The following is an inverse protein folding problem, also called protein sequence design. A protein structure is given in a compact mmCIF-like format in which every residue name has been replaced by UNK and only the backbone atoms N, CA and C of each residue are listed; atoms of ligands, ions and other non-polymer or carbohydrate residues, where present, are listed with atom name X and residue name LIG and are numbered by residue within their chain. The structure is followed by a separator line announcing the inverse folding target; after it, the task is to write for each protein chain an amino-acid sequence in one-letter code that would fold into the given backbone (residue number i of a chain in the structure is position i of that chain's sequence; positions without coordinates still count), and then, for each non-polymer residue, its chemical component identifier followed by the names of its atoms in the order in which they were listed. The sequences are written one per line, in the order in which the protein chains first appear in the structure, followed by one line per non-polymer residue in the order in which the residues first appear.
data_IF_972563075835
#
_entry.id   IF_972563075835
#
_cell.length_a   1.000
_cell.length_b   1.000
_cell.length_c   1.000
_cell.angle_alpha   90.00
_cell.angle_beta   90.00
_cell.angle_gamma   90.00
#
_symmetry.space_group_name_H-M   'P 1'
#
loop_
_entity.id
_entity.type
_entity.pdbx_description
1 polymer ?
#
# COMPACT_ATOMS: atom_id res chain seq x y z
N UNK A 1 41.64 12.87 1.62
CA UNK A 1 42.32 14.32 1.31
C UNK A 1 42.06 14.34 0.10
N UNK A 2 40.92 14.99 -0.14
CA UNK A 2 40.68 16.09 -1.76
C UNK A 2 41.79 16.85 -1.95
N UNK A 3 42.26 16.01 -3.22
CA UNK A 3 43.36 17.01 -4.16
C UNK A 3 43.10 18.22 -4.21
N UNK A 4 43.18 19.91 -4.33
CA UNK A 4 42.65 20.13 -4.61
C UNK A 4 42.99 20.55 -6.18
N UNK A 5 41.90 20.34 -6.83
CA UNK A 5 42.08 20.51 -8.46
C UNK A 5 42.70 21.97 -8.59
N UNK A 6 44.00 21.56 -9.77
CA UNK A 6 45.00 22.88 -10.14
C UNK A 6 44.12 23.35 -11.71
N UNK A 7 44.41 24.59 -11.84
CA UNK A 7 43.68 24.70 -13.26
C UNK A 7 44.07 23.94 -14.37
N UNK A 8 45.14 23.77 -14.25
CA UNK A 8 45.71 22.95 -15.20
C UNK A 8 44.67 21.29 -15.63
N UNK A 9 44.92 20.84 -14.27
CA UNK A 9 44.05 19.55 -13.98
C UNK A 9 42.83 19.93 -14.13
N UNK A 10 42.24 21.01 -14.07
CA UNK A 10 40.51 21.25 -14.21
C UNK A 10 40.31 21.38 -15.95
N UNK A 11 41.56 22.00 -16.64
CA UNK A 11 41.23 21.71 -18.62
C UNK A 11 41.18 20.70 -18.75
N UNK A 12 42.57 19.98 -18.31
CA UNK A 12 42.92 18.70 -18.89
C UNK A 12 41.73 17.29 -18.19
N UNK A 13 41.21 17.84 -17.36
CA UNK A 13 39.80 16.73 -17.07
C UNK A 13 38.48 17.14 -17.81
N UNK A 14 38.49 18.77 -18.03
CA UNK A 14 37.18 19.25 -18.98
C UNK A 14 37.30 18.39 -20.39
N UNK A 15 38.76 18.51 -21.19
CA UNK A 15 38.93 17.62 -22.50
C UNK A 15 38.88 16.58 -22.25
N UNK A 16 39.24 15.41 -21.14
CA UNK A 16 38.58 13.83 -20.82
C UNK A 16 36.86 13.81 -21.06
N UNK A 17 36.25 15.13 -20.31
CA UNK A 17 35.15 14.73 -20.41
C UNK A 17 34.14 15.22 -21.57
N UNK A 18 34.53 16.25 -22.36
CA UNK A 18 34.14 16.49 -23.91
C UNK A 18 34.16 15.40 -25.03
N UNK A 19 36.21 14.94 -24.75
CA UNK A 19 36.09 13.65 -24.73
C UNK A 19 35.02 12.49 -25.19
N UNK A 20 34.96 11.87 -23.96
CA UNK A 20 33.61 11.09 -23.46
C UNK A 20 32.31 11.62 -24.23
N UNK A 21 31.82 12.89 -23.87
CA UNK A 21 31.05 13.53 -24.62
C UNK A 21 30.93 13.14 -25.88
N UNK A 22 31.52 13.76 -26.78
CA UNK A 22 31.62 13.40 -28.35
C UNK A 22 31.36 11.92 -28.90
N UNK A 23 32.45 10.83 -27.99
CA UNK A 23 31.71 9.21 -27.94
C UNK A 23 30.79 8.84 -27.68
N UNK A 24 29.68 9.70 -26.94
CA UNK A 24 28.52 9.63 -26.20
C UNK A 24 28.54 7.81 -25.26
N UNK A 25 29.61 7.87 -24.80
CA UNK A 25 29.79 7.04 -23.52
C UNK A 25 29.15 7.34 -22.40
N UNK A 26 28.52 6.54 -21.60
CA UNK A 26 27.80 6.14 -20.59
C UNK A 26 27.74 7.16 -19.66
N UNK A 27 29.41 7.01 -19.41
CA UNK A 27 30.01 7.41 -18.35
C UNK A 27 29.87 9.20 -18.16
N UNK A 28 29.88 9.85 -19.59
CA UNK A 28 29.97 11.43 -19.47
C UNK A 28 29.09 11.95 -19.21
N UNK A 29 27.45 11.38 -18.82
CA UNK A 29 26.67 12.49 -18.12
C UNK A 29 26.49 12.74 -16.70
N UNK A 30 26.82 11.54 -15.31
CA UNK A 30 27.42 11.59 -14.50
C UNK A 30 28.33 12.18 -13.75
N UNK A 31 29.56 11.84 -14.74
CA UNK A 31 30.76 12.94 -14.84
C UNK A 31 30.74 14.24 -14.74
N UNK A 32 30.16 14.51 -16.33
CA UNK A 32 29.83 15.98 -16.20
C UNK A 32 29.15 16.43 -15.25
N UNK A 33 27.98 16.69 -14.97
CA UNK A 33 27.30 16.75 -13.86
C UNK A 33 28.07 16.94 -12.20
N UNK A 34 28.97 16.20 -11.86
CA UNK A 34 29.59 16.23 -10.52
C UNK A 34 30.70 17.23 -10.85
N UNK A 35 31.37 17.17 -11.64
CA UNK A 35 32.46 18.56 -12.15
C UNK A 35 31.38 19.95 -12.03
N UNK A 36 30.65 19.88 -12.79
CA UNK A 36 30.12 21.16 -12.74
C UNK A 36 29.21 21.44 -11.68
N UNK A 37 28.88 20.39 -10.41
CA UNK A 37 27.84 20.83 -9.64
C UNK A 37 29.27 20.85 -8.06
N UNK A 38 29.71 20.13 -8.21
CA UNK A 38 31.05 19.71 -7.52
C UNK A 38 32.58 21.24 -7.51
N UNK A 39 32.63 22.20 -8.03
CA UNK A 39 33.44 22.93 -8.68
C UNK A 39 33.36 24.01 -9.09
N UNK A 40 33.65 25.27 -8.58
CA UNK A 40 33.68 26.79 -9.02
C UNK A 40 34.36 26.88 -10.88
N UNK A 41 33.97 26.36 -11.61
CA UNK A 41 34.52 26.29 -12.60
C UNK A 41 35.38 27.79 -13.56
N UNK A 42 34.87 28.98 -12.55
CA UNK A 42 35.88 30.31 -13.05
C UNK A 42 36.42 30.50 -12.10
N UNK A 43 36.70 30.11 -10.56
CA UNK A 43 38.01 29.72 -10.04
C UNK A 43 38.89 28.82 -10.65
N UNK A 44 38.37 27.78 -10.97
CA UNK A 44 39.26 26.85 -12.01
C UNK A 44 39.85 27.52 -13.30
N UNK A 45 39.44 28.33 -13.70
CA UNK A 45 40.18 29.18 -14.71
C UNK A 45 39.86 28.76 -15.88
N UNK A 46 38.90 28.08 -15.67
CA UNK A 46 38.21 27.56 -17.17
C UNK A 46 37.18 28.90 -18.07
N UNK A 47 37.47 29.52 -19.35
CA UNK A 47 36.90 30.25 -19.95
C UNK A 47 35.41 29.91 -20.03
N UNK A 48 35.03 31.20 -20.48
CA UNK A 48 33.38 31.20 -20.54
C UNK A 48 32.89 30.21 -21.55
N UNK A 49 33.83 30.09 -23.28
CA UNK A 49 33.25 29.13 -23.90
C UNK A 49 33.55 27.78 -23.61
N UNK A 50 34.55 27.75 -23.00
CA UNK A 50 34.83 26.06 -22.55
C UNK A 50 33.55 25.41 -21.61
N UNK A 51 33.25 26.15 -20.69
CA UNK A 51 31.98 25.63 -19.60
C UNK A 51 31.03 26.27 -20.54
N UNK A 52 30.36 26.97 -21.20
CA UNK A 52 29.53 26.92 -22.31
C UNK A 52 29.83 25.34 -23.09
N UNK A 53 30.79 25.03 -23.73
CA UNK A 53 30.63 24.00 -24.15
C UNK A 53 29.97 22.36 -23.26
N UNK A 54 30.67 23.26 -22.17
CA UNK A 54 30.38 21.46 -21.38
C UNK A 54 28.69 21.33 -20.77
N UNK A 55 28.46 22.60 -19.99
CA UNK A 55 27.07 23.34 -20.01
C UNK A 55 25.70 22.28 -20.87
N UNK A 56 26.38 22.75 -22.44
CA UNK A 56 25.39 22.12 -23.54
C UNK A 56 25.49 20.95 -23.73
N UNK A 57 27.13 19.98 -23.70
CA UNK A 57 27.12 18.92 -23.88
C UNK A 57 26.66 17.90 -22.51
N UNK A 58 26.58 18.67 -21.82
CA UNK A 58 26.04 17.67 -20.60
C UNK A 58 24.41 17.87 -20.67
N UNK A 59 23.93 18.96 -20.77
CA UNK A 59 22.45 18.91 -21.03
C UNK A 59 22.11 18.10 -22.03
N UNK A 60 22.92 17.93 -23.28
CA UNK A 60 21.97 17.22 -24.61
C UNK A 60 22.43 15.55 -23.86
N UNK A 61 23.13 15.10 -23.01
CA UNK A 61 23.20 13.70 -22.63
C UNK A 61 22.76 13.53 -21.67
N UNK A 62 21.77 14.23 -20.88
CA UNK A 62 20.54 13.72 -20.36
C UNK A 62 19.72 13.36 -21.79
N UNK A 63 19.04 11.85 -21.73
CA UNK A 63 18.32 11.22 -22.53
C UNK A 63 16.39 11.84 -22.23
N UNK A 64 16.29 11.65 -23.04
CA UNK A 64 14.42 12.45 -22.71
C UNK A 64 13.74 11.78 -21.84
N UNK A 65 14.80 11.31 -20.55
CA UNK A 65 13.84 11.23 -19.16
C UNK A 65 13.40 12.12 -18.72
N UNK A 66 11.95 12.67 -18.64
CA UNK A 66 11.26 13.58 -17.72
C UNK A 66 12.19 13.94 -16.00
N UNK A 67 12.28 12.61 -15.41
CA UNK A 67 12.88 12.96 -14.30
C UNK A 67 14.28 13.88 -13.85
N UNK A 68 14.97 13.48 -15.03
CA UNK A 68 16.42 14.30 -15.30
C UNK A 68 16.07 15.73 -15.55
N UNK A 69 14.88 16.02 -16.31
CA UNK A 69 14.63 16.96 -17.10
C UNK A 69 15.11 18.54 -16.04
N UNK A 70 15.21 18.17 -14.73
CA UNK A 70 15.28 19.59 -13.68
C UNK A 70 16.74 19.63 -13.87
N UNK A 71 17.52 19.20 -13.74
CA UNK A 71 18.97 19.09 -13.83
C UNK A 71 19.08 19.29 -15.55
N UNK A 72 18.92 19.03 -16.54
CA UNK A 72 18.86 19.63 -17.90
C UNK A 72 18.28 21.26 -17.84
N UNK A 73 17.60 21.51 -17.49
CA UNK A 73 16.98 22.99 -17.34
C UNK A 73 17.99 23.74 -16.38
N UNK A 74 18.68 23.53 -15.39
CA UNK A 74 19.62 23.79 -14.51
C UNK A 74 21.00 24.22 -15.88
N UNK A 75 21.20 23.30 -15.94
CA UNK A 75 22.29 23.20 -17.01
C UNK A 75 21.85 24.05 -18.30
N UNK A 76 20.97 24.11 -18.91
CA UNK A 76 20.36 25.73 -19.81
C UNK A 76 20.45 26.84 -19.06
N UNK A 77 19.39 26.89 -17.79
CA UNK A 77 20.05 28.18 -17.69
C UNK A 77 21.30 28.44 -17.37
N UNK A 78 22.17 27.58 -17.00
CA UNK A 78 23.45 28.43 -16.44
C UNK A 78 24.03 28.83 -17.74
N UNK A 79 23.86 28.15 -18.74
CA UNK A 79 24.51 27.86 -20.03
C UNK A 79 23.99 29.34 -21.10
N UNK A 80 22.40 29.91 -20.62
CA UNK A 80 21.48 31.04 -20.92
C UNK A 80 22.50 32.09 -20.29
N UNK A 81 23.07 32.48 -19.09
CA UNK A 81 23.47 33.25 -18.46
C UNK A 81 24.82 33.30 -18.43
N UNK A 82 25.21 32.27 -19.23
CA UNK A 82 26.99 32.67 -19.72
C UNK A 82 27.58 33.11 -21.00
N UNK A 83 26.26 32.89 -22.22
CA UNK A 83 26.13 33.29 -23.51
C UNK A 83 26.72 34.39 -23.92
N UNK A 84 26.59 35.68 -23.04
CA UNK A 84 26.87 36.73 -23.32
C UNK A 84 28.03 37.37 -22.83
N UNK A 85 28.99 36.10 -22.45
CA UNK A 85 30.87 36.48 -22.26
C UNK A 85 31.04 35.36 -23.15
N UNK A 86 30.86 34.60 -24.16
CA UNK A 86 30.98 34.09 -25.09
C UNK A 86 31.31 34.80 -26.88
N UNK A 87 32.61 33.81 -27.05
CA UNK A 87 32.16 34.41 -28.36
C UNK A 87 30.53 33.85 -29.59
N UNK A 88 29.73 33.04 -28.60
CA UNK A 88 28.40 32.09 -29.72
C UNK A 88 27.45 33.39 -29.28
N UNK A 89 27.55 34.46 -28.61
CA UNK A 89 26.32 35.58 -28.03
C UNK A 89 26.30 36.03 -29.47
N UNK A 90 25.01 36.23 -29.50
CA UNK A 90 23.81 36.90 -31.03
C UNK A 90 24.01 36.02 -31.95
N UNK A 91 24.34 34.37 -31.50
CA UNK A 91 24.50 33.51 -33.07
C UNK A 91 23.28 32.74 -32.57
N UNK A 92 23.66 31.42 -34.04
CA UNK A 92 22.35 30.96 -33.35
C UNK A 92 22.02 29.65 -32.35
N UNK A 93 23.43 29.62 -31.71
CA UNK A 93 23.25 28.73 -30.43
C UNK A 93 22.26 29.31 -29.29
N UNK A 94 22.18 30.82 -29.43
CA UNK A 94 21.34 31.45 -28.16
C UNK A 94 19.67 31.23 -28.73
N UNK A 95 19.18 30.95 -29.85
CA UNK A 95 18.37 30.77 -30.25
C UNK A 95 17.89 29.36 -29.76
N UNK A 96 19.17 28.56 -29.92
CA UNK A 96 18.92 26.89 -29.59
C UNK A 96 18.45 26.84 -28.33
N UNK A 97 19.45 27.56 -27.44
CA UNK A 97 19.21 27.25 -26.39
C UNK A 97 17.84 28.32 -25.34
N UNK A 98 17.93 28.88 -26.24
CA UNK A 98 16.49 29.42 -25.84
C UNK A 98 15.10 28.38 -26.46
N UNK A 99 15.51 27.60 -27.41
CA UNK A 99 14.19 27.08 -27.25
C UNK A 99 14.13 25.89 -26.87
N UNK A 100 15.60 24.85 -26.31
CA UNK A 100 15.29 24.08 -25.78
C UNK A 100 15.01 23.86 -24.52
N UNK A 101 15.18 25.33 -23.62
CA UNK A 101 15.06 25.23 -22.61
C UNK A 101 13.22 25.90 -22.38
N UNK A 102 12.30 26.34 -23.64
CA UNK A 102 10.99 26.37 -23.64
C UNK A 102 10.71 25.08 -23.95
N UNK A 103 11.41 24.39 -24.26
CA UNK A 103 10.84 22.40 -24.64
C UNK A 103 10.61 21.96 -23.63
N UNK A 104 12.18 21.76 -22.84
CA UNK A 104 12.11 21.25 -21.72
C UNK A 104 11.56 21.50 -20.83
N UNK A 105 11.00 22.84 -20.22
CA UNK A 105 9.85 23.52 -19.25
C UNK A 105 8.67 23.31 -19.49
N UNK A 106 8.00 22.98 -20.70
CA UNK A 106 7.09 22.39 -21.62
C UNK A 106 6.76 20.86 -21.19
N UNK A 107 7.56 20.31 -21.75
CA UNK A 107 7.83 18.56 -21.43
C UNK A 107 7.97 18.45 -20.05
N UNK A 108 8.25 19.49 -19.42
CA UNK A 108 8.62 18.87 -17.45
C UNK A 108 6.93 19.18 -16.90
N UNK A 109 6.45 20.46 -17.24
CA UNK A 109 5.41 20.73 -16.85
C UNK A 109 4.42 20.23 -17.50
N UNK A 110 4.07 19.29 -18.58
CA UNK A 110 3.25 18.22 -19.16
C UNK A 110 3.26 16.51 -18.28
N UNK A 111 4.77 16.17 -18.08
CA UNK A 111 5.01 15.69 -16.80
C UNK A 111 4.33 15.37 -15.30
N UNK A 112 4.64 16.86 -15.26
CA UNK A 112 4.47 17.24 -14.28
C UNK A 112 2.54 16.95 -13.83
N UNK A 113 1.55 17.55 -14.82
CA UNK A 113 0.47 17.70 -15.09
C UNK A 113 -0.07 16.45 -15.29
N UNK A 114 0.58 15.18 -15.89
CA UNK A 114 0.52 14.03 -16.04
C UNK A 114 0.46 12.84 -14.80
N UNK A 115 1.35 13.58 -14.35
CA UNK A 115 1.77 12.93 -12.61
C UNK A 115 0.74 13.02 -11.71
N UNK A 116 0.46 14.52 -11.49
CA UNK A 116 -0.46 15.46 -10.60
C UNK A 116 -1.65 14.60 -11.03
N UNK A 117 -2.27 13.68 -10.35
CA UNK A 117 -3.55 13.47 -10.21
C UNK A 117 -4.08 14.47 -10.27
N UNK A 118 -5.21 15.16 -10.85
CA UNK A 118 -5.76 16.31 -10.57
C UNK A 118 -6.34 16.52 -9.49
N UNK A 119 -6.55 16.65 -8.27
CA UNK A 119 -6.77 16.84 -6.70
C UNK A 119 -7.97 18.29 -7.09
N UNK A 120 -9.15 18.16 -7.82
CA UNK A 120 -9.94 18.97 -7.60
C UNK A 120 -9.80 19.44 -6.02
N UNK A 121 -9.72 20.66 -6.00
CA UNK A 121 -9.94 20.91 -4.23
C UNK A 121 -11.06 21.52 -4.17
N UNK A 122 -12.31 21.51 -5.00
CA UNK A 122 -13.65 21.72 -5.14
C UNK A 122 -14.24 20.55 -5.15
N UNK A 123 -14.03 19.30 -5.46
CA UNK A 123 -15.15 18.21 -4.96
C UNK A 123 -14.86 17.85 -3.85
N UNK A 124 -15.95 17.56 -3.03
CA UNK A 124 -15.70 17.00 -1.78
C UNK A 124 -15.25 15.18 -1.82
N UNK A 125 -13.96 15.08 -1.38
CA UNK A 125 -13.55 14.16 -1.30
C UNK A 125 -14.03 12.52 -1.22
N UNK A 126 -14.40 11.82 -1.82
CA UNK A 126 -15.35 10.61 -1.32
C UNK A 126 -15.00 10.12 0.02
N UNK A 127 -15.71 9.65 0.67
CA UNK A 127 -15.68 9.32 2.44
C UNK A 127 -16.09 7.78 2.28
N UNK A 128 -15.04 6.32 2.61
CA UNK A 128 -15.88 5.62 3.15
C UNK A 128 -15.58 5.45 4.43
N UNK A 129 -16.24 5.25 5.32
CA UNK A 129 -16.98 5.10 6.76
C UNK A 129 -16.23 3.56 7.06
N UNK A 130 -15.52 3.57 8.46
CA UNK A 130 -15.24 2.09 8.76
C UNK A 130 -16.18 2.32 10.34
N UNK A 131 -17.04 0.79 10.44
CA UNK A 131 -17.92 1.32 11.93
C UNK A 131 -17.05 -0.13 12.55
N UNK A 132 -16.53 -0.20 13.19
CA UNK A 132 -16.32 -1.49 13.94
C UNK A 132 -16.06 -1.26 15.26
N UNK A 133 -15.84 -2.39 16.24
CA UNK A 133 -15.99 -2.45 17.53
C UNK A 133 -13.92 -1.90 17.80
N UNK A 134 -13.65 -1.79 16.97
CA UNK A 134 -12.04 -1.64 17.26
C UNK A 134 -11.61 -0.58 16.60
N UNK A 135 -11.90 0.35 16.65
CA UNK A 135 -11.71 1.70 15.00
C UNK A 135 -10.14 2.04 15.34
N UNK A 136 -9.79 2.46 16.23
CA UNK A 136 -8.44 2.79 16.04
C UNK A 136 -7.57 2.05 15.50
N UNK A 137 -7.89 0.37 15.86
CA UNK A 137 -7.34 -0.43 15.41
C UNK A 137 -7.18 -0.75 13.51
N UNK A 138 -8.53 -0.96 13.40
CA UNK A 138 -8.82 -1.09 12.19
C UNK A 138 -8.52 0.02 11.19
N UNK A 139 -8.57 1.40 11.43
CA UNK A 139 -7.85 2.39 10.51
C UNK A 139 -6.59 3.04 10.45
N UNK A 140 -6.34 2.74 12.11
CA UNK A 140 -4.49 2.82 12.01
C UNK A 140 -3.35 2.08 11.90
N UNK A 141 -3.47 1.16 13.41
CA UNK A 141 -2.86 0.51 13.80
C UNK A 141 -2.58 -0.75 12.76
N UNK A 142 -3.82 -1.49 12.27
CA UNK A 142 -3.84 -2.52 11.03
C UNK A 142 -2.98 -1.88 10.07
N UNK A 143 -3.16 -0.78 9.43
CA UNK A 143 -2.71 0.00 7.98
C UNK A 143 -1.22 -0.15 8.10
N UNK A 144 -0.78 0.83 9.52
CA UNK A 144 0.48 0.58 9.76
C UNK A 144 1.06 -0.77 9.49
N UNK A 145 0.58 -1.92 10.33
CA UNK A 145 1.37 -3.58 10.22
C UNK A 145 1.38 -3.42 8.83
N UNK A 146 0.44 -3.92 8.25
CA UNK A 146 -0.18 -3.79 6.87
C UNK A 146 0.97 -3.31 6.01
N UNK A 147 1.56 -1.91 5.72
CA UNK A 147 2.23 -1.37 5.27
C UNK A 147 3.71 -2.16 5.64
N UNK A 148 3.77 -1.95 6.74
CA UNK A 148 5.46 -3.12 7.04
C UNK A 148 5.26 -3.68 7.17
N UNK A 149 4.58 -4.92 6.70
CA UNK A 149 4.18 -6.74 6.19
C UNK A 149 4.71 -6.56 4.76
N UNK A 150 4.36 -6.16 3.91
CA UNK A 150 4.75 -5.45 2.20
C UNK A 150 5.32 -5.37 2.14
N UNK A 151 6.38 -3.95 3.15
CA UNK A 151 7.71 -3.58 2.77
C UNK A 151 8.62 -4.41 3.00
N UNK A 152 8.52 -5.35 3.80
CA UNK A 152 9.44 -6.64 4.33
C UNK A 152 9.45 -7.70 3.25
N UNK A 153 8.23 -7.84 3.01
CA UNK A 153 8.21 -8.85 2.14
C UNK A 153 8.74 -8.54 0.63
N UNK A 154 8.71 -7.35 -0.03
CA UNK A 154 8.93 -7.07 -1.13
C UNK A 154 10.44 -6.33 -0.73
N UNK A 155 11.86 -6.59 0.08
CA UNK A 155 12.56 -6.00 0.77
C UNK A 155 12.88 -4.90 0.54
N UNK A 156 12.19 -3.93 0.48
CA UNK A 156 12.10 -2.36 0.55
C UNK A 156 12.68 -1.80 1.20
N UNK A 157 13.56 -2.25 1.98
CA UNK A 157 14.84 -1.47 2.68
C UNK A 157 14.65 0.31 2.27
N UNK A 158 15.21 1.22 3.61
CA UNK A 158 15.13 2.19 3.32
C UNK A 158 16.58 2.35 1.85
N UNK A 159 17.67 1.52 2.33
CA UNK A 159 18.61 1.05 1.46
C UNK A 159 18.55 0.43 0.22
N UNK A 160 17.46 -0.35 0.12
CA UNK A 160 16.87 -0.78 -1.29
C UNK A 160 16.43 0.57 -1.90
N UNK A 161 15.53 1.62 -1.28
CA UNK A 161 14.83 2.05 -1.93
C UNK A 161 15.90 3.48 -2.50
N UNK A 162 16.86 3.65 -1.78
CA UNK A 162 18.07 4.60 -2.15
C UNK A 162 18.62 4.48 -3.07
N UNK A 163 19.42 3.04 -3.42
CA UNK A 163 19.84 1.67 -4.48
C UNK A 163 19.14 1.93 -5.18
N UNK A 164 17.66 2.03 -5.45
CA UNK A 164 16.81 1.89 -6.57
C UNK A 164 16.41 3.09 -7.32
N UNK A 165 16.49 4.21 -6.71
CA UNK A 165 16.46 5.98 -6.99
C UNK A 165 17.63 6.46 -7.01
N UNK A 166 19.03 5.88 -7.57
CA UNK A 166 20.04 6.31 -7.02
C UNK A 166 20.13 7.92 -6.74
N UNK A 167 19.70 7.83 -5.14
CA UNK A 167 19.74 9.13 -4.62
C UNK A 167 20.50 8.95 -3.25
N UNK A 168 21.54 10.25 -3.15
CA UNK A 168 22.49 9.72 -2.19
C UNK A 168 24.28 10.09 -2.83
N UNK A 169 24.84 9.91 -2.05
CA UNK A 169 26.22 9.63 -1.85
C UNK A 169 26.37 8.70 -3.31
N UNK A 170 27.33 8.98 -3.89
CA UNK A 170 27.92 8.40 -5.06
C UNK A 170 27.78 6.47 -5.01
N UNK A 171 27.31 5.66 -5.43
CA UNK A 171 27.10 4.15 -5.29
C UNK A 171 28.07 3.48 -5.53
N UNK A 172 28.87 2.62 -4.35
CA UNK A 172 30.09 1.50 -5.20
C UNK A 172 29.11 0.49 -6.52
N UNK A 173 30.17 0.00 -7.19
CA UNK A 173 29.77 -1.26 -7.80
C UNK A 173 29.15 -2.65 -7.13
N UNK A 174 28.28 -2.94 -7.22
CA UNK A 174 28.58 -4.39 -5.81
C UNK A 174 27.16 -4.67 -6.15
N UNK A 175 27.54 -5.80 -7.45
CA UNK A 175 26.81 -6.78 -8.45
C UNK A 175 26.13 -8.02 -7.17
N UNK A 176 26.93 -8.19 -6.65
CA UNK A 176 26.51 -9.35 -5.30
C UNK A 176 25.66 -8.76 -3.98
N UNK A 177 25.57 -7.56 -3.86
CA UNK A 177 24.95 -7.16 -3.16
C UNK A 177 23.29 -7.27 -2.97
N UNK A 178 22.59 -8.14 -2.55
CA UNK A 178 21.03 -8.78 -2.34
C UNK A 178 20.31 -8.24 -2.39
N UNK A 179 21.32 -6.78 -1.12
CA UNK A 179 19.92 -5.52 -0.57
C UNK A 179 20.03 -4.54 -1.45
N UNK A 180 20.24 -4.45 -2.45
CA UNK A 180 20.33 -3.23 -3.66
C UNK A 180 20.06 -3.49 -4.74
N UNK A 181 19.98 -4.73 -4.72
CA UNK A 181 18.66 -5.71 -6.03
C UNK A 181 17.39 -4.93 -6.58
N UNK A 182 17.60 -4.65 -7.84
CA UNK A 182 16.44 -3.56 -8.03
C UNK A 182 15.40 -4.38 -8.53
N UNK A 183 15.38 -6.15 -8.96
CA UNK A 183 14.53 -6.72 -9.34
C UNK A 183 13.78 -7.99 -8.97
N UNK A 184 12.99 -7.91 -8.20
CA UNK A 184 12.02 -8.35 -7.27
C UNK A 184 10.34 -8.37 -7.91
N UNK A 185 9.79 -9.38 -7.98
CA UNK A 185 8.26 -9.39 -8.28
C UNK A 185 7.60 -8.63 -7.44
N UNK A 186 6.54 -7.59 -8.01
CA UNK A 186 6.03 -6.71 -7.10
C UNK A 186 6.56 -5.16 -6.62
N UNK A 187 8.05 -5.20 -6.85
CA UNK A 187 9.08 -3.80 -6.39
C UNK A 187 8.86 -2.39 -6.81
N UNK A 188 7.75 -2.31 -8.35
CA UNK A 188 7.61 -0.93 -8.63
C UNK A 188 6.61 -0.65 -8.14
N UNK A 189 7.14 0.49 -8.23
CA UNK A 189 6.47 1.71 -7.09
C UNK A 189 4.75 1.83 -7.50
N UNK A 190 4.57 1.91 -8.39
CA UNK A 190 2.93 2.06 -8.85
C UNK A 190 2.16 0.82 -8.09
N UNK A 191 2.64 -0.77 -8.06
CA UNK A 191 2.64 -1.97 -7.48
C UNK A 191 2.63 -1.74 -6.31
N UNK A 192 3.57 -0.82 -5.27
CA UNK A 192 3.82 -0.77 -3.74
C UNK A 192 2.45 -0.19 -3.24
N UNK A 193 2.57 1.19 -4.12
CA UNK A 193 1.56 2.33 -3.40
C UNK A 193 0.40 1.53 -3.95
N UNK A 194 -0.75 0.46 -4.46
CA UNK A 194 -1.54 0.26 -4.72
C UNK A 194 -1.52 -0.38 -3.46
N UNK A 195 -0.62 -1.40 -2.98
CA UNK A 195 -0.55 -2.03 -1.86
C UNK A 195 -0.59 -1.50 -0.30
N UNK A 196 0.60 -0.35 -0.62
CA UNK A 196 0.74 0.25 0.91
C UNK A 196 -0.50 1.55 1.32
N UNK A 197 -1.03 1.69 0.69
CA UNK A 197 -2.15 2.72 0.61
C UNK A 197 -3.52 2.15 0.41
N UNK A 198 -3.94 1.02 -0.07
CA UNK A 198 -4.95 0.19 0.24
C UNK A 198 -5.76 0.12 1.66
N UNK A 199 -6.67 0.01 2.26
CA UNK A 199 -7.38 -0.38 3.06
C UNK A 199 -7.27 -1.91 3.17
N UNK A 200 -6.56 -2.38 4.30
CA UNK A 200 -6.14 -4.24 5.06
C UNK A 200 -7.14 -4.20 6.13
N UNK A 201 -7.28 -5.68 5.89
CA UNK A 201 -7.81 -6.46 6.93
C UNK A 201 -6.97 -7.55 7.88
N UNK A 202 -6.65 -7.07 9.13
CA UNK A 202 -5.77 -7.84 9.64
C UNK A 202 -6.59 -8.76 10.74
N UNK A 203 -6.30 -9.44 11.43
CA UNK A 203 -6.43 -9.94 13.06
C UNK A 203 -5.57 -9.70 14.11
N UNK A 204 -5.57 -9.05 15.14
CA UNK A 204 -5.08 -8.80 15.96
C UNK A 204 -4.74 -9.98 16.87
N UNK A 205 -4.36 -11.72 16.39
CA UNK A 205 -4.23 -12.71 16.51
C UNK A 205 -4.17 -13.82 16.04
N UNK A 206 -3.64 -15.06 16.26
CA UNK A 206 -4.11 -15.67 14.92
C UNK A 206 -4.64 -17.00 14.90
N UNK A 207 -5.34 -17.15 13.48
CA UNK A 207 -6.70 -17.88 13.32
C UNK A 207 -5.79 -18.87 12.36
N UNK A 208 -5.85 -20.55 13.03
CA UNK A 208 -5.79 -21.79 12.41
C UNK A 208 -6.94 -22.33 11.90
N UNK A 209 -7.05 -23.08 10.64
CA UNK A 209 -8.06 -23.62 9.95
C UNK A 209 -7.34 -25.05 9.79
N UNK A 210 -7.88 -26.13 10.24
CA UNK A 210 -7.94 -27.59 10.52
C UNK A 210 -8.08 -28.65 9.98
N UNK A 211 -8.36 -29.96 9.08
CA UNK A 211 -8.69 -31.54 9.23
C UNK A 211 -8.61 -31.68 10.18
N UNK A 212 -7.79 -31.76 10.84
CA UNK A 212 -7.15 -32.31 12.55
C UNK A 212 -8.02 -31.41 13.75
N UNK A 213 -8.60 -32.26 14.62
CA UNK A 213 -8.37 -31.58 15.89
C UNK A 213 -7.20 -31.68 16.79
N UNK A 214 -6.12 -32.15 16.08
CA UNK A 214 -4.86 -31.78 16.96
C UNK A 214 -4.12 -30.66 17.07
N UNK A 215 -3.84 -30.26 18.29
CA UNK A 215 -3.04 -28.63 18.68
C UNK A 215 -4.00 -28.21 18.12
N UNK A 216 -5.34 -27.54 18.84
CA UNK A 216 -5.61 -26.30 18.44
C UNK A 216 -5.26 -24.87 19.18
N UNK A 217 -5.33 -23.95 18.52
CA UNK A 217 -4.99 -22.54 19.52
C UNK A 217 -5.85 -22.43 20.56
N UNK A 218 -5.27 -21.87 21.80
CA UNK A 218 -5.68 -21.59 22.95
C UNK A 218 -7.10 -21.48 23.19
N UNK A 219 -7.62 -20.25 22.40
CA UNK A 219 -8.57 -19.59 23.03
C UNK A 219 -10.11 -20.57 22.51
N UNK A 220 -10.10 -20.81 21.70
CA UNK A 220 -11.30 -21.89 21.46
C UNK A 220 -11.36 -22.79 20.18
N UNK A 221 -12.09 -23.20 20.06
CA UNK A 221 -12.58 -24.05 18.63
C UNK A 221 -13.68 -24.05 18.21
N UNK A 222 -14.53 -24.11 16.89
CA UNK A 222 -15.21 -23.98 16.03
C UNK A 222 -14.94 -25.35 15.12
N UNK A 223 -16.60 -26.15 15.00
CA UNK A 223 -16.29 -27.41 13.74
C UNK A 223 -17.22 -26.86 13.13
N UNK A 224 -16.91 -27.32 11.98
CA UNK A 224 -18.21 -27.47 10.42
C UNK A 224 -17.73 -28.49 9.90
N UNK A 225 -18.71 -29.03 9.56
CA UNK A 225 -18.78 -29.68 8.72
C UNK A 225 -18.70 -29.11 7.43
N UNK A 226 -18.22 -29.25 6.17
CA UNK A 226 -18.26 -28.38 5.04
C UNK A 226 -17.69 -29.30 3.66
N UNK A 227 -18.47 -29.14 2.85
CA UNK A 227 -18.46 -29.88 1.11
C UNK A 227 -18.29 -28.69 0.19
N UNK A 228 -18.10 -28.84 -0.64
CA UNK A 228 -18.76 -27.83 -1.93
C UNK A 228 -20.49 -27.80 -2.20
N UNK A 229 -21.29 -27.00 -1.77
CA UNK A 229 -22.72 -26.93 -1.92
C UNK A 229 -22.94 -26.78 -0.58
N UNK A 230 -22.56 -27.50 0.44
CA UNK A 230 -23.07 -27.94 1.99
C UNK A 230 -22.38 -27.77 2.98
N UNK A 231 -22.73 -26.47 3.84
CA UNK A 231 -22.04 -26.10 5.38
C UNK A 231 -22.96 -26.78 6.46
N UNK A 232 -22.43 -27.51 7.71
CA UNK A 232 -23.28 -27.61 8.54
C UNK A 232 -22.22 -27.25 10.14
N UNK A 233 -22.95 -26.27 11.17
CA UNK A 233 -22.35 -26.31 12.56
C UNK A 233 -22.32 -27.57 12.86
N UNK A 234 -21.22 -28.21 13.62
CA UNK A 234 -21.10 -28.72 14.62
C UNK A 234 -19.89 -28.80 16.25
N UNK A 235 -20.24 -29.12 17.09
CA UNK A 235 -19.39 -28.95 18.14
C UNK A 235 -19.32 -30.53 19.00
N UNK A 236 -18.14 -30.58 19.69
CA UNK A 236 -17.51 -31.60 20.14
C UNK A 236 -18.10 -31.52 21.52
N UNK A 237 -19.32 -32.79 21.96
CA UNK A 237 -19.66 -33.17 23.42
C UNK A 237 -19.47 -33.99 24.09
N UNK A 238 -19.08 -34.12 24.92
CA UNK A 238 -18.86 -35.79 25.39
C UNK A 238 -17.85 -36.83 24.97
N UNK A 239 -16.86 -36.41 24.04
CA UNK A 239 -16.47 -37.71 23.17
C UNK A 239 -17.18 -37.56 21.74
N UNK A 240 -17.87 -37.11 21.49
CA UNK A 240 -18.69 -36.83 20.07
C UNK A 240 -18.97 -35.78 19.59
N UNK A 241 -19.35 -35.69 18.06
CA UNK A 241 -19.68 -34.61 17.34
C UNK A 241 -20.97 -34.61 17.23
N UNK A 242 -21.50 -33.46 17.44
CA UNK A 242 -22.99 -32.62 17.82
C UNK A 242 -23.04 -32.05 16.49
N UNK A 243 -24.42 -31.77 16.62
CA UNK A 243 -25.20 -30.69 15.90
C UNK A 243 -25.41 -29.71 16.65
N UNK A 244 -24.50 -28.03 16.17
CA UNK A 244 -24.29 -26.73 17.04
C UNK A 244 -26.02 -26.63 17.70
N UNK A 245 -27.20 -26.65 16.84
CA UNK A 245 -28.38 -26.27 16.74
C UNK A 245 -28.87 -26.93 18.08
N UNK A 246 -29.28 -28.30 17.68
CA UNK A 246 -29.88 -28.91 18.44
C UNK A 246 -29.19 -30.34 19.44
N UNK A 247 -28.21 -29.92 19.84
CA UNK A 247 -27.24 -31.36 20.19
C UNK A 247 -27.56 -32.73 19.67
N UNK A 248 -27.75 -33.27 18.64
CA UNK A 248 -28.11 -34.01 18.39
C UNK A 248 -26.53 -34.71 18.10
N UNK A 249 -26.51 -36.62 18.36
CA UNK A 249 -25.37 -36.78 17.91
C UNK A 249 -25.27 -37.11 16.25
N UNK A 250 -23.83 -36.97 15.39
CA UNK A 250 -24.28 -37.02 14.25
C UNK A 250 -22.83 -37.97 13.96
N UNK A 251 -23.17 -39.28 13.33
CA UNK A 251 -22.23 -40.41 13.25
C UNK A 251 -20.98 -40.07 11.85
N UNK A 252 -20.02 -39.29 12.26
CA UNK A 252 -18.85 -38.60 11.79
C UNK A 252 -17.87 -39.02 12.17
N UNK A 253 -16.73 -39.78 11.36
CA UNK A 253 -15.46 -40.03 12.33
C UNK A 253 -14.55 -38.82 12.16
N UNK A 254 -13.53 -38.68 13.23
CA UNK A 254 -13.23 -37.50 13.72
C UNK A 254 -11.87 -37.20 12.54
N UNK A 255 -11.55 -38.18 11.73
CA UNK A 255 -11.12 -37.57 10.75
C UNK A 255 -11.36 -37.44 9.40
N UNK A 256 -12.76 -37.21 9.52
CA UNK A 256 -13.57 -37.64 8.16
C UNK A 256 -12.77 -35.74 7.32
N UNK A 257 -12.36 -36.07 5.96
CA UNK A 257 -11.87 -35.26 5.39
C UNK A 257 -12.90 -33.90 5.69
N UNK A 258 -13.98 -33.65 5.58
CA UNK A 258 -14.76 -32.49 5.33
C UNK A 258 -15.28 -31.62 6.10
N UNK A 259 -14.68 -32.24 7.80
CA UNK A 259 -14.72 -31.69 8.71
C UNK A 259 -13.68 -30.35 9.41
N UNK A 260 -13.79 -29.20 9.36
CA UNK A 260 -13.06 -28.47 9.13
C UNK A 260 -13.36 -27.59 10.61
N UNK A 261 -11.79 -27.50 11.28
CA UNK A 261 -11.61 -27.30 13.06
C UNK A 261 -11.43 -25.93 12.56
N UNK A 262 -11.49 -24.55 12.85
CA UNK A 262 -11.21 -23.16 13.14
C UNK A 262 -11.25 -22.96 14.73
N UNK A 263 -9.84 -22.70 14.98
CA UNK A 263 -8.97 -21.97 16.60
C UNK A 263 -8.41 -20.40 16.25
N UNK A 264 -8.54 -20.19 17.39
CA UNK A 264 -7.92 -18.63 17.63
C UNK A 264 -6.74 -18.81 18.36
N UNK A 265 -5.56 -18.07 18.63
CA UNK A 265 -5.12 -17.16 19.82
C UNK A 265 -5.70 -16.72 20.67
N UNK A 266 -5.15 -16.41 22.12
CA UNK A 266 -5.35 -14.93 22.40
C UNK A 266 -4.93 -13.28 21.47
N UNK A 267 -5.28 -12.69 21.67
CA UNK A 267 -4.75 -11.21 20.79
C UNK A 267 -3.05 -11.25 21.45
N UNK A 268 -2.73 -10.96 20.23
CA UNK A 268 -1.44 -10.86 20.36
C UNK A 268 -0.52 -9.73 20.17
N UNK A 269 -1.41 -8.36 19.10
CA UNK A 269 -0.66 -7.36 18.86
C UNK A 269 -1.22 -6.67 20.25
N UNK A 270 -0.09 -5.56 20.70
CA UNK A 270 0.11 -5.12 22.09
C UNK A 270 -0.66 -4.46 22.25
N UNK A 271 -1.40 -3.50 20.93
CA UNK A 271 -1.53 -1.54 20.94
C UNK A 271 -3.04 -2.03 20.61
N UNK A 272 -3.53 -3.49 20.60
CA UNK A 272 -5.09 -3.44 20.02
C UNK A 272 -5.86 -3.66 21.41
N UNK A 273 -6.98 -2.64 21.36
CA UNK A 273 -8.29 -2.41 22.55
C UNK A 273 -9.21 -3.04 21.38
N UNK A 274 -10.11 -3.87 22.97
CA UNK A 274 -11.35 -4.14 22.18
C UNK A 274 -12.47 -3.17 23.10
N UNK A 275 -13.26 -2.38 22.54
CA UNK A 275 -14.27 -1.96 23.80
C UNK A 275 -15.69 -3.08 23.32
N UNK A 276 -16.09 -3.92 22.66
CA UNK A 276 -16.67 -4.61 22.43
C UNK A 276 -17.46 -5.65 23.78
N UNK A 277 -18.69 -6.06 24.03
CA UNK A 277 -19.14 -6.80 25.06
C UNK A 277 -18.03 -8.38 24.78
N UNK A 278 -17.47 -8.52 26.19
CA UNK A 278 -16.38 -9.73 25.77
C UNK A 278 -17.52 -10.91 26.31
N UNK A 279 -17.17 -12.13 25.40
CA UNK A 279 -18.30 -13.15 25.42
C UNK A 279 -18.04 -14.00 27.28
N UNK A 280 -18.90 -14.41 27.78
CA UNK A 280 -18.86 -14.88 29.39
C UNK A 280 -17.93 -14.45 30.10
N UNK A 281 -18.12 -13.23 30.11
CA UNK A 281 -16.91 -12.07 31.13
C UNK A 281 -15.49 -12.61 30.44
N UNK A 282 -15.53 -12.81 29.66
CA UNK A 282 -13.76 -13.52 29.17
C UNK A 282 -12.70 -12.15 29.66
N UNK A 283 -11.61 -12.94 29.89
CA UNK A 283 -10.46 -11.58 29.90
C UNK A 283 -10.88 -11.25 28.84
N UNK A 284 -9.77 -9.73 28.50
CA UNK A 284 -9.61 -8.93 27.41
C UNK A 284 -9.10 -9.55 26.69
N UNK A 285 -8.23 -9.70 26.69
CA UNK A 285 -7.21 -10.56 25.76
C UNK A 285 -8.02 -12.03 24.85
N UNK A 286 -8.89 -12.49 25.00
CA UNK A 286 -9.93 -13.58 24.66
C UNK A 286 -11.32 -13.16 24.08
N UNK A 287 -11.57 -11.84 24.45
CA UNK A 287 -13.08 -11.38 24.34
C UNK A 287 -13.12 -10.83 22.82
N UNK A 288 -12.19 -10.74 22.01
CA UNK A 288 -12.45 -10.03 20.15
C UNK A 288 -12.47 -11.63 20.08
N UNK A 289 -10.91 -12.49 20.03
CA UNK A 289 -10.95 -13.53 19.47
C UNK A 289 -12.03 -14.30 19.75
N UNK A 290 -12.90 -14.75 20.36
CA UNK A 290 -14.24 -15.60 21.15
C UNK A 290 -15.20 -15.00 20.24
N UNK A 291 -15.48 -13.59 19.85
CA UNK A 291 -16.37 -12.87 19.48
C UNK A 291 -16.34 -13.05 18.11
N UNK A 292 -15.28 -13.33 17.44
CA UNK A 292 -14.84 -13.81 16.15
C UNK A 292 -15.38 -15.15 16.19
N UNK A 293 -15.08 -16.08 16.74
CA UNK A 293 -15.14 -17.12 16.76
C UNK A 293 -17.06 -17.72 16.64
N UNK A 294 -17.23 -16.81 17.88
CA UNK A 294 -18.82 -16.94 18.09
C UNK A 294 -19.59 -16.62 16.44
N UNK A 295 -19.52 -15.58 15.97
CA UNK A 295 -19.99 -14.99 14.66
C UNK A 295 -19.25 -15.79 13.20
N UNK A 296 -18.86 -17.29 13.90
CA UNK A 296 -18.39 -17.91 12.64
C UNK A 296 -19.33 -18.55 11.65
N UNK A 297 -19.76 -18.05 10.55
CA UNK A 297 -19.91 -18.72 9.34
C UNK A 297 -19.69 -19.43 8.38
N UNK A 298 -20.29 -20.29 7.16
CA UNK A 298 -19.93 -21.56 6.72
C UNK A 298 -20.84 -20.92 5.59
N UNK A 299 -20.44 -21.38 3.75
CA UNK A 299 -20.45 -21.32 2.94
C UNK A 299 -20.22 -22.26 2.01
N UNK A 300 -20.69 -23.29 2.15
CA UNK A 300 -20.50 -24.94 1.46
C UNK A 300 -18.91 -25.37 2.01
N UNK A 301 -17.40 -25.02 1.43
CA UNK A 301 -16.20 -25.48 2.41
C UNK A 301 -15.41 -24.01 2.76
N UNK A 302 -16.62 -23.03 2.04
CA UNK A 302 -15.65 -21.67 2.86
C UNK A 302 -16.01 -21.64 4.04
N UNK A 303 -15.35 -21.08 5.39
CA UNK A 303 -15.50 -20.47 6.63
C UNK A 303 -15.86 -19.20 6.09
N UNK A 304 -16.90 -18.74 6.66
CA UNK A 304 -16.90 -16.97 6.81
C UNK A 304 -16.32 -16.22 8.21
N UNK A 305 -15.53 -15.75 7.85
CA UNK A 305 -14.72 -15.44 9.65
C UNK A 305 -16.06 -13.51 9.51
N UNK A 306 -16.60 -13.39 10.88
CA UNK A 306 -16.72 -11.73 10.87
C UNK A 306 -16.15 -11.05 11.31
N UNK A 307 -15.56 -9.94 10.91
CA UNK A 307 -14.85 -8.97 11.39
C UNK A 307 -14.91 -7.93 12.32
N UNK A 308 -16.45 -8.19 12.14
CA UNK A 308 -17.01 -6.84 12.81
C UNK A 308 -17.03 -5.57 12.64
N UNK A 309 -17.02 -5.79 11.28
CA UNK A 309 -16.43 -4.09 10.49
C UNK A 309 -17.48 -3.98 9.27
N UNK A 310 -18.37 -3.22 9.65
CA UNK A 310 -18.87 -2.57 8.59
C UNK A 310 -18.38 -1.38 7.69
N UNK A 311 -18.33 -2.03 6.30
CA UNK A 311 -18.08 -0.61 5.40
C UNK A 311 -18.84 0.20 4.76
N UNK A 312 -19.41 1.48 5.45
CA UNK A 312 -20.23 2.53 4.69
C UNK A 312 -19.54 3.58 3.42
N UNK A 313 -20.91 3.15 2.10
CA UNK A 313 -20.12 4.38 1.40
C UNK A 313 -21.18 4.51 0.30
N UNK A 314 -21.23 5.99 -0.62
CA UNK A 314 -22.35 6.04 -1.57
C UNK A 314 -21.84 5.22 -2.52
N UNK A 315 -22.85 3.88 -2.70
CA UNK A 315 -23.08 3.06 -4.06
C UNK A 315 -23.18 4.01 -5.29
N UNK A 316 -23.74 4.97 -5.21
CA UNK A 316 -23.64 5.70 -7.06
C UNK A 316 -22.48 6.46 -7.34
N UNK A 317 -21.63 6.67 -6.13
CA UNK A 317 -20.56 7.22 -6.33
C UNK A 317 -18.91 5.99 -6.41
N UNK A 318 -18.84 4.80 -5.79
CA UNK A 318 -17.75 4.20 -5.67
C UNK A 318 -18.25 2.53 -5.51
N UNK A 319 -17.69 1.88 -6.08
CA UNK A 319 -17.70 0.55 -5.43
C UNK A 319 -16.65 -0.27 -4.63
N UNK A 320 -16.45 -0.64 -4.24
CA UNK A 320 -15.65 -1.57 -3.23
C UNK A 320 -15.22 -2.58 -3.57
N UNK A 321 -13.82 -3.07 -3.83
CA UNK A 321 -13.59 -4.30 -4.84
C UNK A 321 -12.47 -5.05 -3.27
N UNK A 322 -13.20 -5.79 -2.64
CA UNK A 322 -12.53 -7.19 -1.74
C UNK A 322 -11.57 -8.03 -2.22
N UNK A 323 -9.86 -8.08 -2.23
CA UNK A 323 -9.69 -9.20 -2.62
C UNK A 323 -8.61 -9.63 -1.65
N UNK A 324 -8.69 -11.07 -1.56
CA UNK A 324 -7.90 -11.67 -0.64
C UNK A 324 -6.57 -11.65 -1.10
N UNK A 325 -5.71 -11.42 -0.06
CA UNK A 325 -3.82 -10.98 -0.16
C UNK A 325 -3.11 -11.86 -0.97
N UNK A 326 -2.54 -12.42 -1.39
CA UNK A 326 -1.67 -13.01 -2.23
C UNK A 326 -1.22 -13.66 -1.28
N UNK A 327 -0.77 -12.93 -0.17
CA UNK A 327 0.06 -14.32 0.91
C UNK A 327 -0.91 -15.20 1.45
N UNK A 328 -2.06 -15.30 1.31
CA UNK A 328 -2.87 -16.53 1.93
C UNK A 328 -2.58 -18.10 1.06
N UNK A 329 -2.07 -17.76 -0.44
CA UNK A 329 -2.06 -18.62 -1.15
C UNK A 329 -0.69 -19.71 -0.79
N UNK A 330 0.35 -18.75 -0.05
CA UNK A 330 1.61 -19.46 0.49
C UNK A 330 1.22 -19.81 1.69
N UNK A 331 0.66 -19.55 2.49
CA UNK A 331 0.04 -20.14 4.16
C UNK A 331 -0.51 -21.31 3.32
N UNK A 332 -1.46 -22.19 2.57
CA UNK A 332 -2.06 -22.87 2.05
C UNK A 332 -3.76 -22.63 1.77
N UNK A 333 -3.97 -21.28 2.32
CA UNK A 333 -5.65 -20.62 1.93
C UNK A 333 -5.45 -19.85 0.24
N UNK A 334 -7.01 -20.20 0.29
CA UNK A 334 -7.43 -19.22 -0.39
C UNK A 334 -8.44 -18.54 0.25
N UNK A 335 -8.70 -16.89 -0.42
CA UNK A 335 -9.61 -16.54 -0.01
C UNK A 335 -10.65 -16.00 -0.85
N UNK A 336 -11.69 -15.96 -0.45
CA UNK A 336 -13.34 -15.42 -1.97
C UNK A 336 -13.38 -14.04 -2.07
N UNK A 337 -12.99 -13.63 -3.14
CA UNK A 337 -12.94 -12.14 -3.42
C UNK A 337 -14.32 -11.99 -3.79
N UNK A 338 -14.43 -10.44 -3.66
CA UNK A 338 -16.35 -9.82 -4.49
C UNK A 338 -15.97 -8.06 -4.45
N UNK A 339 -16.85 -7.85 -5.37
CA UNK A 339 -17.11 -6.36 -5.44
C UNK A 339 -18.67 -5.85 -4.86
N UNK A 340 -18.11 -5.13 -3.56
CA UNK A 340 -19.51 -4.84 -3.12
C UNK A 340 -20.09 -3.47 -3.86
N UNK A 341 -21.33 -3.42 -4.03
CA UNK A 341 -21.56 -2.43 -5.28
C UNK A 341 -23.47 -2.11 -4.49
N UNK A 342 -23.91 -2.73 -3.42
CA UNK A 342 -25.04 -2.57 -2.69
C UNK A 342 -25.24 -3.23 -1.23
N UNK A 343 -25.83 -2.97 -0.30
CA UNK A 343 -26.37 -3.80 1.26
C UNK A 343 -26.66 -4.82 0.43
N UNK A 344 -26.03 -6.02 0.80
CA UNK A 344 -26.39 -7.39 0.81
C UNK A 344 -26.54 -8.01 2.62
N UNK A 345 -27.76 -7.67 2.96
CA UNK A 345 -28.24 -8.05 3.52
C UNK A 345 -28.72 -9.91 3.84
N UNK A 346 -27.77 -10.96 4.16
CA UNK A 346 -28.52 -12.28 4.50
C UNK A 346 -27.51 -12.94 6.01
N UNK A 347 -28.38 -12.70 6.50
CA UNK A 347 -27.61 -13.14 8.08
C UNK A 347 -28.18 -12.71 9.30
N UNK A 348 -28.49 -13.10 10.01
CA UNK A 348 -29.37 -13.39 11.41
C UNK A 348 -28.08 -12.98 12.58
N UNK A 349 -27.22 -12.19 12.49
CA UNK A 349 -26.27 -11.85 14.00
C UNK A 349 -26.90 -10.46 14.16
N UNK A 350 -27.11 -10.40 15.31
CA UNK A 350 -27.59 -9.55 16.27
C UNK A 350 -27.16 -8.17 15.89
N UNK A 351 -25.99 -8.00 15.58
CA UNK A 351 -25.31 -6.75 14.72
C UNK A 351 -25.76 -6.45 13.39
N UNK A 352 -26.40 -7.06 12.49
CA UNK A 352 -27.79 -6.61 11.43
C UNK A 352 -28.93 -5.73 12.10
N UNK A 353 -29.22 -6.01 13.31
CA UNK A 353 -30.56 -5.65 13.88
C UNK A 353 -30.47 -3.77 14.37
N UNK A 354 -29.27 -3.71 14.69
CA UNK A 354 -28.80 -2.31 15.04
C UNK A 354 -28.17 -1.40 13.80
N UNK A 355 -28.83 -0.92 13.14
CA UNK A 355 -28.89 0.58 12.62
C UNK A 355 -29.27 1.46 13.17
N UNK A 356 -27.88 2.15 14.20
CA UNK A 356 -28.17 3.19 14.64
C UNK A 356 -28.20 4.51 13.72
N UNK A 357 -29.39 5.33 13.58
CA UNK A 357 -29.87 6.06 12.88
C UNK A 357 -28.73 7.70 13.18
N UNK A 358 -27.66 7.36 12.82
CA UNK A 358 -26.86 8.27 12.92
C UNK A 358 -26.60 8.84 11.62
N UNK A 359 -26.24 10.63 11.74
CA UNK A 359 -26.66 11.68 10.63
C UNK A 359 -26.13 11.43 9.52
N UNK A 360 -24.68 10.55 9.80
CA UNK A 360 -23.70 10.45 8.53
C UNK A 360 -23.74 9.24 7.89
N UNK A 361 -24.93 8.10 8.15
CA UNK A 361 -25.41 7.15 7.35
C UNK A 361 -25.92 7.48 6.51
N UNK A 362 -26.60 8.72 6.27
CA UNK A 362 -27.81 9.43 5.43
C UNK A 362 -27.41 9.04 4.37
N UNK A 363 -27.83 8.28 2.77
CA UNK A 363 -27.58 8.41 1.80
C UNK A 363 -26.32 6.99 1.06
N UNK A 364 -25.88 6.53 2.30
CA UNK A 364 -24.93 5.74 2.71
C UNK A 364 -25.72 4.16 2.20
N UNK A 365 -25.26 3.31 1.25
CA UNK A 365 -24.83 2.27 1.30
C UNK A 365 -23.62 1.26 2.60
N UNK A 366 -24.01 0.02 3.17
CA UNK A 366 -22.75 -0.60 3.80
C UNK A 366 -23.34 -1.97 3.24
N UNK A 367 -22.24 -2.65 4.14
CA UNK A 367 -21.34 -4.30 3.95
C UNK A 367 -20.78 -4.85 4.96
N UNK A 368 -21.22 -5.85 5.56
CA UNK A 368 -20.13 -6.16 6.47
C UNK A 368 -19.25 -7.09 6.10
N UNK A 369 -17.71 -6.36 6.10
CA UNK A 369 -16.83 -7.45 5.76
C UNK A 369 -16.68 -8.63 6.21
N UNK A 370 -16.63 -9.51 5.67
CA UNK A 370 -16.52 -11.12 6.15
C UNK A 370 -15.31 -11.47 5.16
N UNK A 371 -14.42 -12.35 5.52
CA UNK A 371 -13.25 -13.29 5.35
C UNK A 371 -13.62 -14.74 5.01
N UNK A 372 -13.89 -14.67 3.85
CA UNK A 372 -14.45 -16.24 3.71
C UNK A 372 -13.25 -17.07 3.04
N UNK A 373 -12.72 -17.94 3.82
CA UNK A 373 -11.16 -18.97 4.04
C UNK A 373 -11.36 -20.19 3.56
N UNK A 374 -10.85 -20.82 2.87
CA UNK A 374 -10.45 -22.25 2.80
C UNK A 374 -9.51 -22.89 2.76
N UNK A 375 -9.22 -23.88 2.85
CA UNK A 375 -7.84 -24.98 2.79
C UNK A 375 -7.71 -24.81 1.67
N UNK A 376 -6.57 -24.81 1.20
CA UNK A 376 -6.31 -25.11 -0.68
C UNK A 376 -6.10 -26.84 -0.46
N UNK A 377 -6.47 -27.19 -1.55
CA UNK A 377 -6.48 -28.54 -1.80
C UNK A 377 -4.89 -29.83 -1.83
N UNK A 378 -5.09 -30.50 -0.70
CA UNK A 378 -3.91 -30.85 -0.30
C UNK A 378 -3.36 -30.75 1.16
N UNK A 379 -4.49 -29.14 1.45
CA UNK A 379 -3.68 -28.91 2.86
C UNK A 379 -4.48 -29.18 3.63
N UNK A 380 -3.48 -29.61 5.00
CA UNK A 380 -4.53 -30.28 6.04
C UNK A 380 -4.46 -28.97 7.39
N UNK A 381 -3.96 -28.24 7.24
CA UNK A 381 -4.07 -27.34 7.94
C UNK A 381 -2.82 -25.91 7.71
N UNK A 382 -4.03 -24.91 8.23
CA UNK A 382 -3.21 -23.42 7.77
C UNK A 382 -3.64 -22.10 8.85
N UNK A 383 -2.33 -21.52 9.43
CA UNK A 383 -2.40 -20.32 10.09
C UNK A 383 -2.35 -19.25 9.74
N UNK A 384 -2.87 -18.29 10.12
CA UNK A 384 -2.76 -17.09 9.54
C UNK A 384 -2.25 -16.57 11.14
N UNK A 385 -1.40 -16.17 10.97
CA UNK A 385 -0.44 -15.79 12.04
C UNK A 385 -1.03 -14.02 11.88
N UNK A 386 -0.70 -13.39 13.39
CA UNK A 386 -1.53 -12.00 13.95
C UNK A 386 -0.90 -10.74 13.10
N UNK A 387 -1.92 -9.67 12.85
CA UNK A 387 -0.92 -8.91 12.09
C UNK A 387 -0.75 -8.91 10.38
N UNK A 388 -0.90 -10.59 9.76
CA UNK A 388 -0.94 -10.62 8.70
C UNK A 388 -1.98 -10.02 7.81
N UNK A 389 -1.85 -9.51 6.79
CA UNK A 389 -2.97 -8.67 5.82
C UNK A 389 -3.71 -9.95 5.13
N UNK A 390 -4.85 -10.16 5.39
CA UNK A 390 -5.84 -11.24 4.95
C UNK A 390 -6.83 -10.86 3.75
N UNK A 391 -7.48 -9.76 3.63
CA UNK A 391 -8.34 -9.15 2.24
C UNK A 391 -7.55 -7.48 2.47
N UNK A 392 -7.93 -7.28 1.31
CA UNK A 392 -7.67 -5.97 0.77
C UNK A 392 -8.79 -5.14 0.42
N UNK A 393 -9.54 -4.34 0.86
CA UNK A 393 -10.35 -3.28 0.09
C UNK A 393 -9.97 -2.16 -0.52
N UNK A 394 -10.61 -2.04 -2.23
CA UNK A 394 -10.03 -0.89 -2.76
C UNK A 394 -11.25 -0.06 -3.31
N UNK A 395 -11.16 0.74 -3.28
CA UNK A 395 -12.17 1.60 -4.03
C UNK A 395 -11.69 1.44 -5.08
N UNK A 396 -13.01 0.91 -6.24
CA UNK A 396 -12.98 0.99 -7.28
C UNK A 396 -14.30 2.32 -8.03
N UNK A 397 -14.21 2.21 -9.29
CA UNK A 397 -14.77 2.96 -10.15
C UNK A 397 -15.22 4.54 -9.43
N UNK A 398 -14.40 4.84 -8.40
CA UNK A 398 -14.58 6.28 -7.93
C UNK A 398 -13.67 7.04 -8.90
N UNK A 399 -14.47 8.57 -8.97
CA UNK A 399 -14.52 9.68 -10.35
C UNK A 399 -13.89 10.43 -9.72
N UNK A 400 -13.06 9.96 -8.41
CA UNK A 400 -12.34 11.44 -6.99
C UNK A 400 -11.39 10.55 -6.21
N UNK A 401 -10.73 11.03 -5.33
CA UNK A 401 -10.12 10.67 -4.21
C UNK A 401 -11.10 10.28 -3.12
N UNK A 402 -10.50 8.76 -2.85
CA UNK A 402 -11.53 8.45 -1.66
C UNK A 402 -10.62 8.56 -0.37
N UNK A 403 -11.24 8.54 0.59
CA UNK A 403 -10.90 8.55 2.70
C UNK A 403 -11.10 7.67 3.54
N UNK A 404 -10.83 6.91 3.88
CA UNK A 404 -11.12 6.00 4.76
C UNK A 404 -11.27 6.35 5.97
N UNK A 405 -12.66 6.99 7.35
CA UNK A 405 -12.40 7.10 8.27
C UNK A 405 -13.31 6.40 9.44
N UNK A 406 -12.95 6.46 10.49
CA UNK A 406 -14.06 5.74 11.21
C UNK A 406 -15.26 6.19 11.54
N UNK A 407 -16.31 6.09 12.12
CA UNK A 407 -17.33 6.75 12.57
C UNK A 407 -17.44 7.46 13.03
N UNK A 408 -16.59 7.39 14.16
CA UNK A 408 -16.41 8.42 15.33
C UNK A 408 -15.81 9.49 14.81
N UNK A 409 -15.16 9.59 13.52
CA UNK A 409 -14.35 10.85 13.16
C UNK A 409 -15.64 11.81 12.39
N UNK A 410 -15.91 10.49 11.21
CA UNK A 410 -17.01 10.72 10.58
C UNK A 410 -18.48 11.46 11.39
N UNK A 411 -18.81 11.32 12.60
CA UNK A 411 -20.02 11.93 13.55
C UNK A 411 -19.21 13.20 13.77
N UNK A 412 -18.45 13.51 14.09
CA UNK A 412 -17.39 14.84 14.50
C UNK A 412 -17.47 15.78 13.49
N UNK A 413 -17.32 15.04 11.84
CA UNK A 413 -17.07 15.98 10.62
C UNK A 413 -18.71 16.75 10.76
N UNK A 414 -20.14 15.88 10.60
CA UNK A 414 -21.05 16.28 10.09
C UNK A 414 -21.39 16.99 11.70
N UNK A 415 -21.47 17.05 12.81
CA UNK A 415 -21.57 17.87 13.92
C UNK A 415 -20.82 19.18 13.54
N UNK A 416 -19.43 19.25 13.48
CA UNK A 416 -18.78 20.46 13.12
C UNK A 416 -19.57 21.37 11.52
N UNK A 417 -19.38 20.60 10.72
CA UNK A 417 -20.16 20.99 9.40
C UNK A 417 -21.46 21.56 9.84
N UNK A 418 -22.77 21.03 10.70
CA UNK A 418 -23.86 22.03 11.14
C UNK A 418 -23.86 22.91 12.08
N UNK A 419 -22.66 23.04 12.76
CA UNK A 419 -22.43 24.26 13.61
C UNK A 419 -22.18 25.63 12.83
N UNK A 420 -21.30 24.89 11.93
CA UNK A 420 -20.28 26.13 10.88
C UNK A 420 -21.52 26.99 9.94
N UNK A 421 -22.95 26.08 9.49
CA UNK A 421 -24.04 26.32 8.72
C UNK A 421 -25.03 27.16 9.79
N UNK A 422 -25.02 26.83 11.22
CA UNK A 422 -25.96 27.19 12.35
C UNK A 422 -25.39 29.07 12.37
N UNK A 423 -23.88 29.45 12.30
CA UNK A 423 -23.63 30.46 12.05
C UNK A 423 -23.37 31.22 11.22
N UNK A 424 -23.84 31.07 9.85
CA UNK A 424 -24.05 31.88 8.62
C UNK A 424 -26.07 32.19 8.41
N UNK A 425 -26.84 31.22 9.33
CA UNK A 425 -28.06 32.21 9.06
C UNK A 425 -28.28 33.51 10.19
#
# INVERSE_FOLDING_TARGET
MTEIMTPEGARSYLHYLLTLGIRREQSFAPLAAAFIRENDLDALGLLADEQLNLLLAAAQAFAPEPRRYSTKLDFLKRAQALLPQTRLAGTAVEAQVAQELQKTSYELSRYHEAIRVNRSTTEEQEHIIIESVAPEYFTDIAQKRAAASYQDLYHLTPEARRAQNYTGPAQQFEPENTVVHKEFEGACGPFMNARTHAFHVLLPFDLKLSRSPEDPLETGVRIFYGKPGYSFPLRYQMGQITSDRDGTVVDIPVDDPNLIYISASKVKEPEFRYDGPAPNNAPPELGFPLTVLQHLGSLGHYIQVSCNLKVWFDASRVAVLIQGTPELLDIGLTGASGLMTRTYGLGTTDDYEHVTDEPWQEGLSYNYVNLHLALRPGIDSATIPFNTPIFTLFPVLSRQAVRFEDSTTASERIAKGLQANQGKS
#
